data_IF_133446091030
#
_entry.id   IF_133446091030
#
_cell.length_a   1.000
_cell.length_b   1.000
_cell.length_c   1.000
_cell.angle_alpha   90.00
_cell.angle_beta   90.00
_cell.angle_gamma   90.00
#
_symmetry.space_group_name_H-M   'P 1'
#
loop_
_entity.id
_entity.type
_entity.pdbx_description
1 polymer ?
#
# COMPACT_ATOMS: atom_id res chain seq x y z
N UNK A 1 15.16 -50.69 17.28
CA UNK A 1 15.47 -50.25 18.87
C UNK A 1 14.47 -49.77 19.69
N UNK A 2 13.33 -50.78 20.09
CA UNK A 2 12.38 -50.47 20.69
C UNK A 2 12.61 -49.59 21.99
N UNK A 3 11.81 -48.54 22.77
CA UNK A 3 11.78 -48.69 23.93
C UNK A 3 10.25 -47.98 23.99
N UNK A 4 9.70 -49.03 25.20
CA UNK A 4 8.22 -49.15 25.39
C UNK A 4 8.30 -47.99 26.81
N UNK A 5 6.96 -47.36 26.69
CA UNK A 5 5.86 -46.85 27.91
C UNK A 5 6.58 -47.22 29.29
N UNK A 6 5.94 -46.51 29.92
CA UNK A 6 5.49 -46.02 31.34
C UNK A 6 4.24 -45.41 31.53
N UNK A 7 3.18 -45.90 31.58
CA UNK A 7 2.26 -45.65 32.69
C UNK A 7 2.17 -45.65 34.13
N UNK A 8 2.11 -44.59 35.03
CA UNK A 8 0.97 -45.08 36.78
C UNK A 8 -0.37 -44.13 36.69
N UNK A 9 -1.12 -44.88 36.60
CA UNK A 9 -2.71 -45.54 37.50
C UNK A 9 -2.64 -44.32 38.36
N UNK A 10 -4.24 -44.42 38.64
CA UNK A 10 -5.05 -43.58 40.03
C UNK A 10 -4.72 -44.17 40.90
N UNK A 11 -5.32 -42.72 41.87
CA UNK A 11 -6.13 -42.63 43.06
C UNK A 11 -7.16 -41.80 43.27
N UNK A 12 -8.52 -42.58 42.99
CA UNK A 12 -9.85 -42.51 43.62
C UNK A 12 -9.99 -41.78 45.33
N UNK A 13 -10.50 -40.94 45.41
CA UNK A 13 -11.14 -40.62 46.88
C UNK A 13 -12.73 -40.25 46.96
N UNK A 14 -13.22 -40.60 47.89
CA UNK A 14 -14.73 -40.35 47.86
C UNK A 14 -14.90 -39.40 48.46
N UNK A 15 -16.10 -39.38 48.34
CA UNK A 15 -16.88 -37.72 48.66
C UNK A 15 -17.33 -37.73 50.59
N UNK A 16 -17.54 -36.08 50.66
CA UNK A 16 -18.20 -35.81 51.79
C UNK A 16 -19.22 -34.56 51.70
N UNK A 17 -19.90 -35.01 51.61
CA UNK A 17 -21.60 -34.45 52.00
C UNK A 17 -21.47 -33.46 52.85
N UNK A 18 -21.63 -32.10 52.69
CA UNK A 18 -22.54 -31.48 53.67
C UNK A 18 -23.35 -30.61 52.95
N UNK A 19 -24.66 -30.06 53.70
CA UNK A 19 -25.64 -29.43 53.19
C UNK A 19 -25.60 -27.87 54.14
N UNK A 20 -25.21 -26.33 53.17
CA UNK A 20 -25.94 -25.33 54.04
C UNK A 20 -26.19 -24.24 53.08
N UNK A 21 -27.42 -24.26 52.83
CA UNK A 21 -28.22 -23.25 52.08
C UNK A 21 -28.20 -21.81 52.23
N UNK A 22 -27.57 -20.86 51.66
CA UNK A 22 -27.48 -19.64 51.38
C UNK A 22 -28.24 -19.53 50.45
N UNK A 23 -29.45 -18.56 50.60
CA UNK A 23 -30.35 -18.18 49.24
C UNK A 23 -29.48 -16.98 49.15
N UNK A 24 -29.03 -16.75 47.85
CA UNK A 24 -28.69 -14.98 47.77
C UNK A 24 -29.36 -14.59 46.74
N UNK A 25 -29.91 -13.25 46.74
CA UNK A 25 -30.94 -12.73 45.92
C UNK A 25 -30.03 -12.69 44.54
N UNK A 26 -30.69 -12.58 43.30
CA UNK A 26 -30.01 -12.70 42.00
C UNK A 26 -29.72 -10.99 41.66
N UNK A 27 -28.62 -11.17 41.34
CA UNK A 27 -28.43 -9.20 41.05
C UNK A 27 -29.06 -9.41 39.61
N UNK A 28 -29.92 -8.03 39.48
CA UNK A 28 -30.60 -7.68 37.94
C UNK A 28 -29.60 -7.55 37.10
N UNK A 29 -30.09 -8.63 35.51
CA UNK A 29 -29.19 -8.28 34.82
C UNK A 29 -29.45 -6.90 34.27
N UNK A 30 -28.03 -6.41 34.23
CA UNK A 30 -28.05 -5.13 33.26
C UNK A 30 -28.56 -5.77 31.81
N UNK A 31 -29.48 -4.67 31.27
CA UNK A 31 -29.75 -5.22 30.10
C UNK A 31 -28.75 -4.21 29.77
N UNK A 32 -27.88 -4.99 28.49
CA UNK A 32 -27.32 -4.53 27.81
C UNK A 32 -28.26 -3.25 26.81
N UNK A 33 -28.03 -2.61 26.85
CA UNK A 33 -28.48 -1.36 26.12
C UNK A 33 -28.20 -1.64 24.59
N UNK A 34 -28.58 -2.22 23.98
CA UNK A 34 -28.46 -2.13 22.77
C UNK A 34 -27.90 -0.85 22.01
N UNK A 35 -27.11 -0.33 21.99
CA UNK A 35 -27.06 1.14 21.11
C UNK A 35 -26.93 1.26 19.55
N UNK A 36 -28.51 1.90 19.19
CA UNK A 36 -28.81 1.26 17.69
C UNK A 36 -28.04 2.32 17.43
N UNK A 37 -26.81 2.55 16.56
CA UNK A 37 -26.11 3.42 16.20
C UNK A 37 -26.56 3.68 14.77
N UNK A 38 -27.29 4.14 14.76
CA UNK A 38 -28.09 4.97 13.55
C UNK A 38 -26.83 5.68 12.85
N UNK A 39 -26.49 5.13 11.74
CA UNK A 39 -25.49 5.29 10.99
C UNK A 39 -25.87 6.69 10.09
N UNK A 40 -25.03 7.91 9.82
CA UNK A 40 -25.93 8.48 8.96
C UNK A 40 -26.29 8.33 7.77
N UNK A 41 -27.07 9.27 7.14
CA UNK A 41 -27.44 8.85 5.75
C UNK A 41 -26.69 9.48 4.84
N UNK A 42 -26.06 10.31 4.73
CA UNK A 42 -25.29 10.94 3.87
C UNK A 42 -23.65 11.25 4.49
N UNK A 43 -22.60 11.51 4.06
CA UNK A 43 -20.98 11.29 4.03
C UNK A 43 -20.74 12.60 3.04
N UNK A 44 -19.38 13.14 3.75
CA UNK A 44 -18.07 14.13 3.10
C UNK A 44 -17.52 12.96 2.17
N UNK A 45 -17.24 13.87 0.30
CA UNK A 45 -16.35 12.70 -0.43
C UNK A 45 -16.03 13.69 -1.59
N UNK A 46 -15.08 12.96 -1.96
CA UNK A 46 -14.26 13.64 -3.07
C UNK A 46 -14.68 13.02 -4.51
N UNK A 47 -15.47 13.54 -5.68
CA UNK A 47 -16.21 13.04 -6.35
C UNK A 47 -15.65 14.17 -7.66
N UNK A 48 -15.93 12.92 -9.20
CA UNK A 48 -15.47 13.75 -10.01
C UNK A 48 -16.17 13.25 -11.23
N UNK A 49 -16.67 14.38 -11.70
CA UNK A 49 -18.23 14.12 -12.68
C UNK A 49 -17.80 14.10 -13.96
N UNK A 50 -16.57 14.30 -14.25
CA UNK A 50 -15.55 14.56 -15.81
C UNK A 50 -14.32 14.11 -15.21
N UNK A 51 -13.60 13.91 -16.25
CA UNK A 51 -11.68 13.90 -16.32
C UNK A 51 -11.23 14.62 -16.51
N UNK A 52 -10.20 15.36 -15.85
CA UNK A 52 -9.57 16.59 -16.22
C UNK A 52 -8.14 16.81 -15.38
N UNK A 53 -8.65 18.40 -14.74
CA UNK A 53 -7.11 18.36 -14.07
C UNK A 53 -7.41 18.85 -12.70
N UNK A 54 -6.84 19.41 -11.83
CA UNK A 54 -7.30 19.32 -10.12
C UNK A 54 -8.26 19.96 -10.05
N UNK A 55 -9.22 21.01 -11.07
CA UNK A 55 -10.58 21.15 -11.09
C UNK A 55 -11.73 21.05 -10.77
N UNK A 56 -11.41 19.74 -11.48
CA UNK A 56 -12.48 18.76 -11.52
C UNK A 56 -12.77 17.90 -9.98
N UNK A 57 -12.40 17.98 -9.39
CA UNK A 57 -12.14 17.44 -8.01
C UNK A 57 -13.37 18.55 -7.17
N UNK A 58 -14.42 17.59 -6.72
CA UNK A 58 -15.51 18.06 -6.69
C UNK A 58 -15.86 17.58 -4.43
N UNK A 59 -15.62 18.27 -3.36
CA UNK A 59 -16.06 18.28 -1.99
C UNK A 59 -17.58 18.19 -1.98
N UNK A 60 -17.93 17.05 -1.31
CA UNK A 60 -19.32 17.04 -1.65
C UNK A 60 -20.22 16.44 -0.14
N UNK A 61 -20.93 17.18 0.21
CA UNK A 61 -21.39 17.06 1.92
C UNK A 61 -22.47 15.83 2.41
N UNK A 62 -23.22 15.51 0.93
CA UNK A 62 -24.33 14.91 0.72
C UNK A 62 -24.35 13.70 0.09
N UNK A 63 -23.28 12.87 -0.28
CA UNK A 63 -22.97 11.31 -0.83
C UNK A 63 -23.44 10.55 -0.46
N UNK A 64 -24.23 9.75 -0.94
CA UNK A 64 -24.83 8.81 0.00
C UNK A 64 -24.43 7.67 0.87
N UNK A 65 -24.51 7.48 1.71
CA UNK A 65 -23.20 6.35 2.32
C UNK A 65 -23.52 5.30 1.94
N UNK A 66 -22.40 4.44 1.48
CA UNK A 66 -22.51 3.22 0.61
C UNK A 66 -23.01 1.85 1.90
N UNK A 67 -24.17 1.00 1.32
CA UNK A 67 -23.96 -0.09 2.05
C UNK A 67 -23.42 -1.25 1.88
N UNK A 68 -23.00 -2.02 2.52
CA UNK A 68 -21.76 -3.23 2.23
C UNK A 68 -22.56 -4.14 1.87
N UNK A 69 -22.55 -4.66 0.79
CA UNK A 69 -22.84 -5.67 0.00
C UNK A 69 -22.26 -7.44 0.64
N UNK A 70 -22.89 -8.03 0.14
CA UNK A 70 -22.24 -9.58 0.40
C UNK A 70 -20.46 -9.64 0.03
N UNK A 71 -20.12 -10.07 1.00
CA UNK A 71 -18.44 -10.30 1.14
C UNK A 71 -18.13 -8.52 1.26
N UNK A 72 -18.30 -7.35 1.68
CA UNK A 72 -18.04 -6.27 2.19
C UNK A 72 -17.99 -6.11 3.17
N UNK A 73 -17.16 -4.78 3.72
CA UNK A 73 -17.46 -4.40 5.14
C UNK A 73 -17.44 -2.44 4.78
N UNK A 74 -18.18 -1.80 5.63
CA UNK A 74 -18.43 -0.68 5.79
C UNK A 74 -17.26 -0.16 6.71
N UNK A 75 -15.98 0.82 6.21
CA UNK A 75 -15.17 1.13 7.28
C UNK A 75 -15.21 2.64 7.24
N UNK A 76 -15.57 3.37 7.99
CA UNK A 76 -15.28 4.37 8.70
C UNK A 76 -14.03 4.71 8.86
N UNK A 77 -13.86 5.64 7.42
CA UNK A 77 -12.12 6.27 7.10
C UNK A 77 -11.28 7.39 7.95
N UNK A 78 -10.18 6.95 8.45
CA UNK A 78 -9.64 7.62 9.30
C UNK A 78 -8.52 8.60 8.89
N UNK A 79 -7.98 7.79 8.05
CA UNK A 79 -6.75 8.02 7.06
C UNK A 79 -7.42 7.35 5.55
N UNK A 80 -7.17 8.14 4.62
CA UNK A 80 -6.91 7.86 3.37
C UNK A 80 -5.65 8.22 2.22
N UNK A 81 -5.22 7.41 2.28
CA UNK A 81 -3.72 6.81 0.62
C UNK A 81 -4.28 8.46 -0.16
N UNK A 82 -3.14 8.99 -0.70
CA UNK A 82 -3.28 9.75 -1.90
C UNK A 82 -2.07 8.92 -3.00
N UNK A 83 -2.33 8.58 -4.04
CA UNK A 83 -1.76 8.04 -4.57
C UNK A 83 -1.03 8.27 -5.92
N UNK A 84 -0.53 8.55 -7.12
CA UNK A 84 -0.38 8.48 -8.46
C UNK A 84 -1.01 8.16 -9.50
N UNK A 85 -1.90 6.84 -9.12
CA UNK A 85 -2.55 6.55 -9.48
C UNK A 85 -4.10 7.05 -9.62
N UNK A 86 -4.47 7.85 -8.67
CA UNK A 86 -5.68 8.31 -8.31
C UNK A 86 -5.57 9.71 -9.57
N UNK A 87 -4.43 9.94 -9.47
CA UNK A 87 -4.47 11.41 -10.97
C UNK A 87 -4.72 10.94 -12.22
N UNK A 88 -4.12 9.17 -12.48
CA UNK A 88 -4.24 8.67 -13.87
C UNK A 88 -6.10 8.51 -13.80
N UNK A 89 -6.80 8.47 -13.06
CA UNK A 89 -8.26 8.11 -13.07
C UNK A 89 -8.87 9.33 -12.97
N UNK A 90 -8.33 10.29 -12.83
CA UNK A 90 -9.16 12.12 -12.29
C UNK A 90 -8.42 12.34 -13.89
N UNK A 91 -7.50 12.22 -14.21
CA UNK A 91 -6.96 12.76 -15.81
C UNK A 91 -7.82 12.10 -17.00
N UNK A 92 -7.74 10.54 -16.70
CA UNK A 92 -8.53 9.89 -17.71
C UNK A 92 -7.11 8.92 -18.79
N UNK A 93 -5.96 9.30 -18.32
CA UNK A 93 -5.16 8.56 -18.53
C UNK A 93 -5.40 6.89 -18.21
N UNK A 94 -6.26 6.43 -16.97
CA UNK A 94 -7.07 5.21 -16.93
C UNK A 94 -8.61 5.16 -16.82
N UNK A 95 -9.24 4.80 -17.75
CA UNK A 95 -10.63 4.86 -17.70
C UNK A 95 -11.19 4.46 -15.89
N UNK A 96 -11.99 6.01 -15.63
CA UNK A 96 -12.68 5.23 -14.36
C UNK A 96 -14.47 4.49 -14.75
N UNK A 97 -14.72 3.61 -13.93
CA UNK A 97 -15.41 2.49 -14.13
C UNK A 97 -16.77 3.51 -14.38
N UNK A 98 -17.24 4.12 -14.03
CA UNK A 98 -18.14 5.54 -14.19
C UNK A 98 -18.04 6.57 -13.96
N UNK A 99 -19.12 7.13 -14.10
CA UNK A 99 -19.19 8.98 -13.31
C UNK A 99 -20.69 9.33 -13.68
N UNK A 100 -20.90 9.70 -12.05
CA UNK A 100 -19.55 9.91 -10.81
C UNK A 100 -18.89 9.31 -10.66
N UNK A 101 -18.13 9.42 -10.10
CA UNK A 101 -16.68 8.68 -9.44
C UNK A 101 -15.79 9.43 -8.47
N UNK A 102 -16.16 7.91 -7.37
CA UNK A 102 -15.39 9.01 -6.24
C UNK A 102 -14.01 8.40 -6.20
N UNK A 103 -12.95 9.09 -5.67
CA UNK A 103 -11.73 8.55 -6.61
C UNK A 103 -10.65 7.28 -5.29
N UNK A 104 -9.78 7.15 -5.13
CA UNK A 104 -8.76 6.76 -3.78
C UNK A 104 -8.67 4.87 -3.96
N UNK A 105 -7.44 4.72 -3.57
CA UNK A 105 -7.09 3.35 -3.61
C UNK A 105 -6.83 2.60 -2.09
N UNK A 106 -6.64 3.55 -1.23
CA UNK A 106 -6.59 2.73 0.46
C UNK A 106 -7.07 3.94 1.04
N UNK A 107 -7.22 2.87 2.32
CA UNK A 107 -7.92 3.82 3.31
C UNK A 107 -7.31 2.92 4.90
N UNK A 108 -7.52 3.92 5.91
CA UNK A 108 -6.80 2.68 6.96
C UNK A 108 -8.42 3.29 8.42
N UNK A 109 -9.35 2.51 8.89
CA UNK A 109 -9.92 3.19 9.63
C UNK A 109 -10.70 2.07 10.69
N UNK A 110 -12.13 2.43 10.85
CA UNK A 110 -12.70 1.08 12.07
C UNK A 110 -14.02 0.83 11.04
N UNK A 111 -14.10 -0.35 11.12
CA UNK A 111 -15.31 -1.34 10.60
C UNK A 111 -16.81 -0.73 11.34
N UNK A 112 -17.18 -0.05 10.57
CA UNK A 112 -18.69 0.06 11.28
C UNK A 112 -19.51 -0.61 11.16
N UNK A 113 -19.80 -1.57 9.95
CA UNK A 113 -20.52 -2.36 9.56
C UNK A 113 -20.31 -3.78 8.44
N UNK A 114 -20.94 -5.04 8.62
CA UNK A 114 -20.68 -5.84 7.80
C UNK A 114 -21.38 -6.33 7.01
N UNK A 115 -21.37 -6.38 5.31
CA UNK A 115 -22.21 -7.27 4.83
C UNK A 115 -22.63 -8.66 5.10
N UNK A 116 -23.35 -9.20 3.94
CA UNK A 116 -23.47 -10.56 4.28
C UNK A 116 -22.96 -11.73 3.28
N UNK A 117 -22.21 -12.79 3.80
CA UNK A 117 -21.23 -13.49 3.67
C UNK A 117 -20.56 -13.74 4.50
N UNK A 118 -19.47 -14.04 3.45
CA UNK A 118 -17.77 -14.22 3.95
C UNK A 118 -17.34 -13.24 4.33
N UNK A 119 -16.74 -12.42 5.74
CA UNK A 119 -16.00 -10.89 5.79
C UNK A 119 -15.16 -11.51 6.44
N UNK A 120 -14.26 -12.96 6.37
CA UNK A 120 -12.82 -12.90 6.82
C UNK A 120 -12.41 -13.28 7.85
N UNK A 121 -13.35 -13.70 8.86
CA UNK A 121 -13.27 -12.96 10.62
C UNK A 121 -13.31 -11.75 10.99
N UNK A 122 -13.20 -10.92 10.35
CA UNK A 122 -13.68 -9.27 11.01
C UNK A 122 -14.72 -8.77 11.16
N UNK A 123 -14.72 -8.43 12.44
CA UNK A 123 -15.98 -7.82 13.63
C UNK A 123 -16.15 -6.20 13.35
N UNK A 124 -17.36 -5.62 13.27
CA UNK A 124 -17.21 -4.25 13.73
C UNK A 124 -16.82 -3.68 14.86
N UNK A 125 -15.90 -3.13 14.90
CA UNK A 125 -14.84 -2.14 15.55
C UNK A 125 -13.27 -2.55 15.74
N UNK A 126 -13.24 -3.15 14.53
CA UNK A 126 -12.14 -3.62 14.71
C UNK A 126 -11.63 -1.80 13.18
N UNK A 127 -9.86 -2.80 14.39
CA UNK A 127 -9.45 -1.23 13.31
C UNK A 127 -8.53 -2.52 12.18
N UNK A 128 -8.65 -1.04 10.99
CA UNK A 128 -8.74 -1.78 9.48
C UNK A 128 -7.46 -1.51 8.75
N UNK A 129 -6.76 -1.88 7.43
CA UNK A 129 -6.39 -0.81 6.45
C UNK A 129 -6.81 -2.03 5.13
N UNK A 130 -7.22 -1.23 3.86
CA UNK A 130 -8.34 -1.59 2.95
C UNK A 130 -7.44 -1.00 1.46
N UNK A 131 -7.42 -2.23 1.08
CA UNK A 131 -7.24 -1.54 -0.36
C UNK A 131 -8.77 -1.69 -1.17
N UNK A 132 -8.77 -0.92 -1.75
CA UNK A 132 -10.29 -0.23 -2.00
C UNK A 132 -10.37 0.66 -2.96
N UNK A 133 -11.67 0.63 -3.88
CA UNK A 133 -11.94 1.97 -4.68
C UNK A 133 -12.78 2.88 -3.50
N UNK A 134 -12.55 4.07 -4.36
CA UNK A 134 -13.62 4.55 -3.58
C UNK A 134 -13.20 5.47 -1.98
N UNK A 135 -12.02 5.57 -1.78
CA UNK A 135 -11.69 5.60 -0.62
C UNK A 135 -11.41 7.68 -0.24
N UNK A 136 -11.78 8.08 -1.15
CA UNK A 136 -11.67 9.37 -0.87
C UNK A 136 -13.24 10.40 -0.76
N UNK A 137 -13.29 9.53 0.67
CA UNK A 137 -14.40 9.17 1.52
C UNK A 137 -14.37 8.96 2.83
N UNK A 138 -15.62 10.01 4.05
CA UNK A 138 -15.81 9.22 5.24
C UNK A 138 -15.81 7.62 5.45
N UNK A 139 -17.08 7.25 4.75
CA UNK A 139 -16.74 5.60 4.32
C UNK A 139 -16.83 4.97 3.12
N UNK A 140 -16.12 4.10 2.98
CA UNK A 140 -15.58 3.28 2.37
C UNK A 140 -16.12 1.69 2.36
N UNK A 141 -17.31 1.29 1.25
CA UNK A 141 -17.58 -0.29 1.13
C UNK A 141 -16.60 -1.08 0.49
N UNK A 142 -15.99 -1.85 1.18
CA UNK A 142 -14.71 -2.52 0.59
C UNK A 142 -14.74 -3.99 0.44
N UNK A 143 -14.56 -4.27 0.06
CA UNK A 143 -14.65 -6.09 -0.49
C UNK A 143 -13.45 -6.23 1.00
N UNK A 144 -14.17 -7.40 1.92
CA UNK A 144 -13.37 -8.01 2.97
C UNK A 144 -11.62 -8.71 2.31
N UNK A 145 -12.18 -9.04 1.07
CA UNK A 145 -11.03 -9.95 0.47
C UNK A 145 -9.82 -8.82 0.59
N UNK A 146 -9.64 -7.30 0.74
CA UNK A 146 -8.81 -6.73 0.55
C UNK A 146 -8.63 -6.24 1.64
N UNK A 147 -8.94 -6.47 2.74
CA UNK A 147 -9.41 -5.85 3.98
C UNK A 147 -8.56 -6.72 5.32
N UNK A 148 -7.61 -5.75 6.00
CA UNK A 148 -6.30 -6.71 6.85
C UNK A 148 -6.78 -6.17 8.24
N UNK A 149 -6.95 -6.49 9.15
CA UNK A 149 -7.48 -5.93 11.04
C UNK A 149 -6.20 -6.05 11.22
N UNK A 150 -5.25 -4.50 12.21
CA UNK A 150 -4.80 -3.98 12.08
C UNK A 150 -4.05 -4.31 13.56
N UNK A 151 -2.30 -4.64 13.98
CA UNK A 151 -2.21 -4.91 15.11
C UNK A 151 -2.36 -3.87 15.95
N UNK A 152 -2.24 -3.66 17.56
CA UNK A 152 -2.55 -2.88 18.19
C UNK A 152 -1.60 -1.66 18.15
N UNK A 153 -0.17 -2.16 18.14
CA UNK A 153 0.90 -1.62 17.42
C UNK A 153 1.03 -0.78 16.30
N UNK A 154 0.52 -0.70 15.29
CA UNK A 154 0.36 -0.07 14.14
C UNK A 154 -0.65 0.87 14.04
N UNK A 155 -0.30 2.18 13.81
CA UNK A 155 -1.23 3.41 13.40
C UNK A 155 -1.79 3.14 13.19
N UNK A 156 -3.40 3.77 12.46
CA UNK A 156 -3.84 4.10 11.84
C UNK A 156 -3.80 4.85 10.11
N UNK A 157 -2.66 5.77 10.74
CA UNK A 157 -2.07 6.49 10.16
C UNK A 157 -0.99 5.82 8.59
N UNK A 158 -0.36 4.84 10.06
CA UNK A 158 1.30 4.49 9.28
C UNK A 158 0.91 3.82 8.45
N UNK A 159 -0.39 2.21 8.55
CA UNK A 159 -1.11 1.71 7.84
C UNK A 159 -1.33 2.53 6.66
N UNK A 160 -1.99 2.76 6.29
CA UNK A 160 -2.54 3.75 5.15
C UNK A 160 -1.77 4.47 4.51
N UNK A 161 -0.24 5.04 5.54
CA UNK A 161 0.33 5.66 4.29
C UNK A 161 1.46 4.26 3.83
N UNK A 162 1.87 3.49 4.93
CA UNK A 162 2.58 2.18 3.79
C UNK A 162 1.91 1.00 3.12
N UNK A 163 0.58 0.66 2.89
CA UNK A 163 0.00 -0.18 2.46
C UNK A 163 0.31 -0.63 1.06
N UNK A 164 -0.34 0.63 0.17
CA UNK A 164 -0.65 0.33 -0.82
C UNK A 164 0.79 0.74 -1.88
N UNK A 165 1.70 1.76 -0.88
CA UNK A 165 2.91 1.72 -1.61
C UNK A 165 4.12 0.77 -0.75
N UNK A 166 4.00 -0.22 0.01
CA UNK A 166 5.05 -1.18 0.61
C UNK A 166 4.67 -2.50 -0.39
N UNK A 167 3.41 -2.31 -0.63
CA UNK A 167 2.63 -3.60 -1.11
C UNK A 167 3.91 -3.52 -2.36
N UNK A 168 3.09 -2.77 -3.03
CA UNK A 168 4.18 -1.76 -4.49
C UNK A 168 5.68 -2.57 -4.29
N UNK A 169 6.02 -2.25 -3.26
CA UNK A 169 7.26 -2.43 -3.47
C UNK A 169 8.01 -3.33 -3.30
N UNK A 170 7.38 -4.43 -2.02
CA UNK A 170 7.42 -6.02 -1.84
C UNK A 170 6.99 -6.72 -3.44
N UNK A 171 6.16 -6.63 -4.24
CA UNK A 171 5.81 -7.00 -5.30
C UNK A 171 6.74 -6.63 -6.18
N UNK A 172 7.30 -5.83 -6.04
CA UNK A 172 8.21 -5.47 -7.40
C UNK A 172 9.49 -5.91 -6.93
N UNK A 173 9.99 -6.19 -5.76
CA UNK A 173 11.36 -6.71 -5.57
C UNK A 173 11.27 -8.79 -5.49
N UNK A 174 10.33 -8.94 -5.36
CA UNK A 174 9.72 -10.63 -5.48
C UNK A 174 9.00 -11.07 -6.48
N UNK A 175 8.44 -10.43 -7.36
CA UNK A 175 7.31 -10.94 -8.34
C UNK A 175 7.98 -10.32 -9.81
N UNK A 176 7.91 -9.02 -9.90
CA UNK A 176 8.34 -8.31 -11.17
C UNK A 176 10.08 -8.70 -11.27
N UNK A 177 10.78 -8.72 -10.53
CA UNK A 177 11.98 -9.08 -10.40
C UNK A 177 12.57 -9.76 -9.07
N UNK A 178 13.20 -11.18 -9.21
CA UNK A 178 13.71 -11.94 -7.73
C UNK A 178 15.15 -11.17 -7.25
N UNK A 179 15.15 -9.95 -6.62
CA UNK A 179 16.38 -8.95 -6.32
C UNK A 179 16.91 -9.90 -5.06
N UNK A 180 18.59 -10.01 -5.30
CA UNK A 180 19.40 -10.97 -4.29
C UNK A 180 20.55 -9.78 -4.15
N UNK A 181 20.97 -10.14 -2.56
CA UNK A 181 22.17 -9.50 -1.84
C UNK A 181 22.98 -9.70 -3.26
N UNK A 182 23.82 -8.41 -3.42
CA UNK A 182 24.64 -7.58 -4.10
C UNK A 182 24.32 -7.06 -5.41
N UNK A 183 23.32 -7.55 -5.71
CA UNK A 183 22.56 -7.02 -7.47
C UNK A 183 22.61 -5.74 -7.37
N UNK A 184 23.17 -5.04 -8.07
CA UNK A 184 23.01 -3.24 -8.55
C UNK A 184 21.78 -3.20 -9.56
N UNK A 185 21.23 -2.47 -8.41
CA UNK A 185 19.43 -2.05 -8.83
C UNK A 185 19.10 -0.59 -9.29
N UNK A 186 18.74 -0.07 -9.87
CA UNK A 186 18.12 1.46 -9.94
C UNK A 186 16.85 1.87 -9.89
N UNK A 187 16.82 2.57 -9.27
CA UNK A 187 15.44 3.13 -8.63
C UNK A 187 15.31 4.71 -8.99
N UNK A 188 14.31 5.16 -9.65
CA UNK A 188 13.75 6.18 -10.36
C UNK A 188 12.49 6.96 -9.52
N UNK A 189 12.81 8.42 -9.10
CA UNK A 189 11.79 8.67 -8.30
C UNK A 189 11.84 8.49 -6.42
N UNK A 190 13.46 7.87 -6.34
CA UNK A 190 13.63 7.77 -4.96
C UNK A 190 13.38 8.19 -3.40
N UNK A 191 12.62 9.84 -3.75
CA UNK A 191 12.07 10.03 -2.49
C UNK A 191 10.85 10.17 -2.28
N UNK A 192 10.13 9.39 -3.30
CA UNK A 192 8.83 9.23 -3.49
C UNK A 192 8.08 8.45 -2.29
N UNK A 193 7.20 8.00 -2.45
CA UNK A 193 6.28 7.11 -1.70
C UNK A 193 6.89 5.40 -1.70
N UNK A 194 6.73 5.11 -2.60
CA UNK A 194 7.54 4.15 -3.37
C UNK A 194 8.92 3.77 -3.01
N UNK A 195 9.31 4.77 -3.64
CA UNK A 195 11.03 4.93 -3.79
C UNK A 195 11.56 4.75 -2.19
N UNK A 196 11.00 5.14 -1.34
CA UNK A 196 11.66 5.22 0.01
C UNK A 196 11.22 4.28 0.32
N UNK A 197 10.42 3.35 0.47
CA UNK A 197 10.14 1.82 1.18
C UNK A 197 10.70 1.05 -0.28
N UNK A 198 10.90 1.17 -1.17
CA UNK A 198 11.39 0.33 -2.24
C UNK A 198 13.05 0.04 -1.67
N UNK A 199 13.54 1.08 -1.60
CA UNK A 199 15.64 1.63 -0.88
C UNK A 199 15.26 0.83 0.20
N UNK A 200 14.76 0.74 1.46
CA UNK A 200 14.80 0.40 2.44
C UNK A 200 14.31 -1.26 2.34
N UNK A 201 14.03 -2.05 1.45
CA UNK A 201 13.38 -3.13 1.30
C UNK A 201 14.84 -3.97 0.46
N UNK A 202 14.85 -3.05 -0.64
CA UNK A 202 16.40 -3.83 -1.26
C UNK A 202 17.76 -3.61 -0.79
N UNK A 203 17.77 -2.30 0.83
CA UNK A 203 18.80 -2.68 1.46
C UNK A 203 18.79 -3.88 2.16
N UNK A 204 17.37 -3.75 2.56
CA UNK A 204 17.23 -5.37 3.47
C UNK A 204 17.66 -6.34 2.85
N UNK A 205 17.67 -6.89 1.68
CA UNK A 205 18.32 -7.84 0.98
C UNK A 205 19.38 -8.01 0.96
N UNK A 206 20.25 -7.11 1.11
CA UNK A 206 21.61 -6.50 0.25
C UNK A 206 21.95 -6.38 -0.70
N UNK A 207 20.90 -5.54 -1.52
CA UNK A 207 21.26 -5.21 -2.81
C UNK A 207 22.45 -3.84 -2.47
N UNK A 208 22.73 -3.46 -4.09
CA UNK A 208 23.56 -2.80 -4.21
C UNK A 208 22.47 -1.38 -5.01
N UNK A 209 21.99 -0.25 -4.06
CA UNK A 209 21.07 0.60 -4.91
C UNK A 209 21.78 2.18 -5.22
N UNK A 210 21.69 2.30 -6.68
CA UNK A 210 21.43 3.54 -7.44
C UNK A 210 20.21 4.20 -7.60
N UNK A 211 19.86 4.97 -7.03
CA UNK A 211 18.94 5.55 -6.78
C UNK A 211 18.85 7.17 -7.33
N UNK A 212 17.58 7.71 -8.23
CA UNK A 212 17.51 9.12 -8.84
C UNK A 212 16.96 9.69 -7.86
N UNK A 213 17.10 11.10 -7.47
CA UNK A 213 15.96 12.07 -7.45
C UNK A 213 16.48 13.14 -7.58
N UNK A 214 15.93 14.73 -7.12
CA UNK A 214 16.23 16.28 -7.63
C UNK A 214 17.02 16.85 -6.07
N UNK A 215 18.07 17.75 -6.42
CA UNK A 215 19.01 18.56 -5.49
C UNK A 215 18.21 17.97 -3.94
N UNK A 216 17.20 19.09 -3.77
CA UNK A 216 16.57 19.34 -2.52
C UNK A 216 16.27 17.71 -2.06
N UNK A 217 16.38 16.53 -2.24
CA UNK A 217 15.69 15.08 -2.03
C UNK A 217 16.90 14.45 -1.71
N UNK A 218 18.05 14.77 -2.22
CA UNK A 218 19.36 13.78 -2.10
C UNK A 218 19.25 13.40 -0.88
N UNK A 219 19.56 14.12 0.50
CA UNK A 219 20.13 14.18 1.54
C UNK A 219 19.32 12.86 2.45
N UNK A 220 17.44 13.11 2.10
CA UNK A 220 16.32 12.22 2.70
C UNK A 220 16.80 10.62 1.53
N UNK A 221 17.25 10.52 0.64
CA UNK A 221 17.52 9.46 -0.04
C UNK A 221 18.51 9.05 0.23
N UNK A 222 19.66 10.04 0.47
CA UNK A 222 20.88 9.11 1.32
C UNK A 222 20.88 8.55 2.72
N UNK A 223 19.67 9.26 3.51
CA UNK A 223 20.06 8.47 4.64
C UNK A 223 19.02 7.24 4.99
N UNK A 224 18.47 6.67 3.79
CA UNK A 224 17.79 5.35 3.52
C UNK A 224 19.02 4.50 3.15
N UNK A 225 20.08 4.34 3.07
CA UNK A 225 21.50 3.55 3.10
C UNK A 225 21.78 3.21 1.63
N UNK A 226 21.49 3.95 0.86
CA UNK A 226 21.48 4.04 -1.20
C UNK A 226 22.93 3.79 -0.79
N UNK A 227 23.60 3.76 -2.04
CA UNK A 227 24.94 3.21 -2.34
C UNK A 227 25.47 4.17 -3.38
N UNK A 228 24.63 5.10 -4.29
CA UNK A 228 24.73 6.04 -4.96
C UNK A 228 23.75 6.89 -5.03
N UNK A 229 23.71 7.93 -4.97
CA UNK A 229 22.79 8.87 -5.45
C UNK A 229 23.04 9.86 -6.34
N UNK A 230 22.13 9.47 -7.53
CA UNK A 230 21.97 10.33 -8.98
C UNK A 230 20.91 11.72 -8.70
N UNK A 231 21.60 12.78 -8.55
CA UNK A 231 20.90 14.08 -8.96
C UNK A 231 20.21 14.49 -10.48
N UNK A 232 19.43 14.25 -10.82
CA UNK A 232 18.74 14.55 -12.41
C UNK A 232 18.35 15.21 -12.47
N UNK A 233 18.70 16.88 -11.62
CA UNK A 233 18.60 17.83 -12.19
C UNK A 233 19.67 18.08 -12.72
N UNK A 234 20.84 17.85 -12.38
CA UNK A 234 22.34 18.23 -13.06
C UNK A 234 23.15 17.00 -13.66
N UNK A 235 22.38 15.79 -13.60
CA UNK A 235 23.32 15.12 -14.54
C UNK A 235 22.68 14.09 -15.24
N UNK A 236 23.13 13.06 -16.13
CA UNK A 236 22.77 12.26 -17.05
C UNK A 236 22.80 11.13 -16.00
N UNK A 237 21.86 10.11 -15.41
CA UNK A 237 21.67 9.21 -14.90
C UNK A 237 22.63 8.14 -15.43
N UNK A 238 21.78 7.97 -17.21
CA UNK A 238 22.74 6.77 -17.83
C UNK A 238 24.02 6.30 -17.58
N UNK A 239 25.12 7.65 -18.15
CA UNK A 239 26.32 7.61 -17.91
C UNK A 239 26.94 7.12 -16.40
N UNK A 240 26.54 7.66 -15.51
CA UNK A 240 26.84 7.42 -14.30
C UNK A 240 26.63 5.89 -14.05
N UNK A 241 25.27 5.17 -14.22
CA UNK A 241 24.76 4.08 -13.77
C UNK A 241 26.39 2.96 -14.26
N UNK A 242 26.39 3.14 -16.15
CA UNK A 242 27.55 2.65 -16.77
C UNK A 242 29.21 2.51 -15.87
N UNK A 243 29.35 3.85 -15.17
CA UNK A 243 30.18 4.23 -14.59
C UNK A 243 30.37 3.54 -13.36
N UNK A 244 29.49 3.28 -12.37
CA UNK A 244 29.06 2.81 -11.10
C UNK A 244 28.94 1.14 -11.16
N UNK A 245 28.61 0.82 -12.56
CA UNK A 245 28.84 -0.88 -12.86
C UNK A 245 29.47 -1.30 -13.48
N UNK A 246 30.45 -0.66 -14.04
CA UNK A 246 31.73 -1.33 -14.51
C UNK A 246 31.77 -1.10 -16.19
N UNK A 247 30.63 -0.54 -16.41
CA UNK A 247 29.78 -0.84 -17.77
C UNK A 247 28.70 -1.97 -18.32
N UNK A 248 28.90 -2.64 -17.26
CA UNK A 248 28.05 -4.06 -17.00
C UNK A 248 26.29 -3.60 -17.45
N UNK A 249 25.55 -2.53 -16.27
CA UNK A 249 24.86 -2.19 -16.25
C UNK A 249 23.71 -2.74 -15.38
N UNK A 250 22.54 -2.86 -14.37
CA UNK A 250 22.23 -2.88 -13.54
C UNK A 250 21.17 -4.09 -14.04
N UNK A 251 20.94 -5.06 -13.05
CA UNK A 251 19.99 -6.42 -12.86
C UNK A 251 18.29 -6.20 -13.11
N UNK A 252 17.97 -4.82 -12.43
CA UNK A 252 17.02 -4.17 -12.56
C UNK A 252 16.81 -2.77 -12.75
N UNK A 253 15.58 -2.48 -13.37
CA UNK A 253 15.41 -0.87 -13.36
C UNK A 253 14.18 -1.02 -12.75
N UNK A 254 13.58 0.06 -11.61
CA UNK A 254 12.37 0.27 -11.23
C UNK A 254 11.89 1.68 -10.96
N UNK A 255 10.87 1.77 -12.60
CA UNK A 255 10.80 2.72 -13.04
C UNK A 255 9.32 3.25 -12.86
N UNK A 256 9.23 4.15 -11.75
CA UNK A 256 7.68 4.69 -11.76
C UNK A 256 7.25 5.83 -12.32
N UNK A 257 8.34 6.73 -13.50
CA UNK A 257 8.18 7.80 -13.55
C UNK A 257 7.85 7.72 -15.02
N UNK A 258 8.39 7.00 -16.05
CA UNK A 258 7.70 6.50 -17.51
C UNK A 258 8.51 7.21 -18.60
N UNK A 259 7.13 7.81 -19.19
CA UNK A 259 7.99 8.77 -20.56
C UNK A 259 9.09 9.76 -20.46
N UNK A 260 9.72 9.99 -19.28
CA UNK A 260 10.84 11.01 -19.14
C UNK A 260 12.18 10.00 -18.66
N UNK A 261 12.18 8.63 -18.81
CA UNK A 261 13.09 8.24 -17.85
C UNK A 261 13.35 6.62 -18.84
N UNK A 262 12.19 6.27 -19.17
CA UNK A 262 12.10 4.94 -19.79
C UNK A 262 13.24 4.27 -21.43
N UNK A 263 13.53 5.65 -21.94
CA UNK A 263 14.39 5.07 -22.98
C UNK A 263 15.84 5.13 -22.06
N UNK A 264 16.42 5.96 -21.51
CA UNK A 264 17.38 5.88 -20.47
C UNK A 264 17.51 4.96 -19.72
N UNK A 265 16.67 4.47 -18.86
CA UNK A 265 16.55 3.33 -18.21
C UNK A 265 16.74 2.00 -19.07
N UNK A 266 16.13 2.13 -19.71
CA UNK A 266 16.45 0.65 -21.07
C UNK A 266 17.67 0.84 -21.18
N UNK A 267 18.32 1.66 -21.63
CA UNK A 267 19.93 1.19 -21.82
C UNK A 267 20.72 0.86 -20.53
N UNK A 268 20.25 1.27 -19.48
CA UNK A 268 20.95 0.66 -18.01
C UNK A 268 21.02 -0.58 -17.49
N UNK A 269 20.10 -1.52 -18.41
CA UNK A 269 20.07 -3.14 -18.30
C UNK A 269 20.77 -3.47 -18.48
N UNK A 270 21.55 -4.40 -17.78
CA UNK A 270 22.41 -5.34 -17.85
C UNK A 270 21.90 -6.51 -19.36
N UNK A 271 22.39 -7.33 -19.37
CA UNK A 271 22.21 -8.60 -20.27
C UNK A 271 21.18 -8.88 -19.45
N UNK A 272 19.88 -9.67 -19.70
CA UNK A 272 19.94 -10.95 -19.15
C UNK A 272 18.35 -10.45 -17.69
N UNK A 273 18.96 -8.80 -18.10
CA UNK A 273 18.39 -8.04 -16.60
C UNK A 273 16.90 -7.57 -17.06
N UNK A 274 15.77 -7.06 -16.04
CA UNK A 274 14.41 -6.90 -15.74
C UNK A 274 14.17 -5.12 -16.01
N UNK A 275 13.52 -4.47 -16.94
CA UNK A 275 13.04 -2.93 -17.19
C UNK A 275 11.72 -3.15 -16.54
N UNK A 276 11.70 -2.91 -15.44
CA UNK A 276 10.63 -2.99 -14.29
C UNK A 276 9.52 -1.76 -14.32
N UNK A 277 8.55 -1.34 -15.43
CA UNK A 277 7.97 0.16 -15.71
C UNK A 277 6.91 -0.16 -14.90
N UNK A 278 6.48 0.37 -13.23
CA UNK A 278 5.07 0.50 -12.82
C UNK A 278 4.49 1.66 -12.74
N UNK A 279 4.79 2.85 -13.28
CA UNK A 279 4.40 4.40 -13.34
C UNK A 279 4.63 4.87 -14.48
N UNK A 280 3.50 6.19 -14.15
CA UNK A 280 3.66 6.93 -14.91
C UNK A 280 3.70 8.20 -14.97
N UNK A 281 4.30 8.72 -13.84
CA UNK A 281 4.50 10.04 -13.12
C UNK A 281 4.55 11.34 -13.72
N UNK A 282 5.47 10.91 -15.24
CA UNK A 282 5.70 12.02 -16.24
C UNK A 282 5.20 11.53 -17.37
N UNK A 283 4.10 11.02 -17.69
CA UNK A 283 3.01 10.34 -18.64
C UNK A 283 3.57 9.12 -19.19
N UNK A 284 2.35 8.68 -20.11
CA UNK A 284 2.42 7.50 -20.35
C UNK A 284 4.22 7.40 -21.13
N UNK A 285 4.56 5.94 -21.48
CA UNK A 285 5.84 5.78 -22.30
C UNK A 285 5.54 5.32 -22.99
N UNK A 286 5.95 5.89 -24.85
CA UNK A 286 5.78 5.45 -25.92
C UNK A 286 5.75 4.12 -26.86
N UNK A 287 5.12 3.55 -27.52
CA UNK A 287 5.50 2.56 -28.35
C UNK A 287 6.27 2.12 -28.15
N UNK A 288 6.54 0.99 -27.89
CA UNK A 288 7.67 0.12 -28.01
C UNK A 288 8.00 -1.23 -28.60
N UNK A 289 9.22 -1.25 -29.47
CA UNK A 289 8.94 -2.47 -30.54
C UNK A 289 9.71 -3.52 -29.37
N UNK A 290 9.71 -4.29 -29.57
CA UNK A 290 9.74 -6.10 -28.51
C UNK A 290 11.02 -6.58 -29.03
N UNK A 291 11.13 -6.19 -30.63
CA UNK A 291 12.91 -6.82 -30.84
C UNK A 291 14.27 -6.03 -30.77
N UNK A 292 13.57 -4.63 -30.05
CA UNK A 292 14.63 -4.16 -28.91
C UNK A 292 15.27 -4.99 -27.73
N UNK A 293 14.41 -6.01 -27.24
CA UNK A 293 14.41 -6.98 -25.68
C UNK A 293 15.56 -7.76 -26.49
N UNK A 294 15.40 -8.05 -27.63
CA UNK A 294 16.72 -9.44 -27.99
C UNK A 294 17.65 -8.88 -28.10
N UNK A 295 18.49 -8.07 -28.04
CA UNK A 295 19.80 -7.41 -28.11
C UNK A 295 20.82 -7.79 -26.96
N UNK A 296 20.33 -7.38 -25.49
CA UNK A 296 20.72 -7.80 -24.49
C UNK A 296 19.45 -9.05 -23.52
N UNK A 297 18.40 -9.66 -23.86
CA UNK A 297 17.92 -10.44 -23.48
C UNK A 297 17.09 -9.77 -22.61
N UNK A 298 16.84 -9.10 -22.66
CA UNK A 298 16.35 -7.99 -21.20
C UNK A 298 14.57 -8.85 -21.03
N UNK A 299 14.32 -8.58 -20.15
CA UNK A 299 12.85 -8.90 -19.68
C UNK A 299 12.03 -7.52 -19.20
N UNK A 300 10.99 -7.06 -20.19
CA UNK A 300 9.84 -5.58 -19.98
C UNK A 300 9.11 -6.04 -19.48
N UNK A 301 8.61 -5.80 -17.77
CA UNK A 301 7.02 -5.88 -17.30
C UNK A 301 5.96 -5.02 -16.80
N UNK A 302 5.20 -4.79 -17.25
CA UNK A 302 4.03 -3.97 -16.74
C UNK A 302 3.74 -4.25 -15.15
N UNK A 303 3.94 -4.48 -14.77
CA UNK A 303 3.45 -5.12 -13.24
C UNK A 303 2.51 -4.61 -12.78
N UNK A 304 1.23 -5.25 -12.27
CA UNK A 304 -0.03 -4.72 -11.72
C UNK A 304 0.00 -5.21 -10.31
N UNK A 305 -0.01 -4.51 -8.99
CA UNK A 305 -0.34 -4.62 -7.61
C UNK A 305 -1.37 -5.54 -7.04
N UNK A 306 -2.63 -4.99 -8.13
CA UNK A 306 -3.51 -6.12 -7.83
C UNK A 306 -3.99 -6.81 -8.71
N UNK A 307 -2.97 -7.26 -9.68
CA UNK A 307 -2.55 -8.71 -10.19
C UNK A 307 -2.00 -9.16 -9.41
N UNK A 308 -1.40 -8.94 -8.54
CA UNK A 308 0.08 -9.37 -7.75
C UNK A 308 -1.11 -10.32 -6.56
N UNK A 309 -2.35 -9.57 -6.17
CA UNK A 309 -3.14 -9.40 -4.82
C UNK A 309 -4.27 -10.06 -5.17
N UNK A 310 -4.21 -11.04 -6.26
CA UNK A 310 -5.59 -10.87 -6.91
C UNK A 310 -6.54 -11.74 -6.06
N UNK A 311 -5.64 -13.08 -4.63
CA UNK A 311 -6.34 -13.69 -3.94
C UNK A 311 -6.25 -13.50 -2.83
N UNK A 312 -7.34 -13.77 -1.35
CA UNK A 312 -7.48 -13.06 -0.28
C UNK A 312 -5.93 -13.78 0.87
N UNK A 313 -5.19 -14.70 -0.26
CA UNK A 313 -4.11 -15.78 0.96
C UNK A 313 -3.15 -14.75 0.12
N UNK A 314 -3.04 -14.08 -0.98
CA UNK A 314 -1.82 -13.29 -1.50
C UNK A 314 -1.35 -11.76 -1.06
N UNK A 315 -2.79 -11.18 -0.78
CA UNK A 315 -3.14 -9.81 -0.06
C UNK A 315 -2.80 -10.00 1.90
N UNK A 316 -3.23 -11.03 2.60
CA UNK A 316 -2.67 -11.40 3.66
C UNK A 316 -1.17 -11.45 3.89
N UNK A 317 -0.49 -12.60 3.11
CA UNK A 317 0.66 -12.77 3.14
C UNK A 317 1.32 -11.66 2.90
N UNK A 318 1.37 -11.17 1.92
CA UNK A 318 2.42 -9.26 1.54
C UNK A 318 1.69 -8.07 2.59
N UNK A 319 0.46 -8.19 3.24
CA UNK A 319 0.26 -7.39 3.93
C UNK A 319 0.73 -7.68 5.44
N UNK A 320 0.51 -8.87 5.84
CA UNK A 320 1.32 -9.41 7.33
C UNK A 320 3.03 -9.13 7.20
N UNK A 321 3.44 -9.52 6.14
CA UNK A 321 4.81 -8.97 6.27
C UNK A 321 5.29 -7.57 6.14
N UNK A 322 4.55 -6.70 5.28
CA UNK A 322 4.66 -5.29 5.25
C UNK A 322 4.53 -4.51 7.01
N UNK A 323 3.46 -5.22 7.53
CA UNK A 323 3.21 -4.76 8.73
C UNK A 323 3.99 -5.20 9.77
N UNK A 324 4.64 -6.37 9.63
CA UNK A 324 5.58 -6.75 10.56
C UNK A 324 6.90 -5.82 10.55
N UNK A 325 7.44 -5.40 9.31
CA UNK A 325 8.55 -4.56 9.07
C UNK A 325 7.98 -3.39 10.07
N UNK A 326 7.20 -2.44 9.83
CA UNK A 326 6.57 -1.33 10.31
C UNK A 326 6.50 -1.95 11.61
N UNK A 327 5.88 -2.72 12.24
CA UNK A 327 5.77 -3.05 13.80
C UNK A 327 7.58 -3.21 14.43
N UNK A 328 8.48 -4.06 13.52
CA UNK A 328 9.74 -3.71 13.93
C UNK A 328 10.33 -3.21 13.98
N UNK A 329 10.14 -1.71 13.20
CA UNK A 329 10.93 -0.56 13.10
C UNK A 329 11.96 -1.04 11.65
N UNK A 330 11.67 -1.90 11.03
CA UNK A 330 12.55 -1.82 9.99
C UNK A 330 12.21 -1.00 8.43
N UNK A 331 10.84 -0.66 8.59
CA UNK A 331 10.51 0.02 7.56
C UNK A 331 9.83 1.66 8.08
N UNK A 332 10.77 2.57 7.77
CA UNK A 332 10.60 4.14 8.01
C UNK A 332 9.23 5.04 7.24
N UNK A 333 8.39 4.63 7.29
CA UNK A 333 7.47 5.65 6.89
C UNK A 333 6.91 6.81 6.35
N UNK A 334 7.59 7.81 5.93
CA UNK A 334 7.76 9.04 5.87
C UNK A 334 6.25 9.19 5.49
N UNK A 335 5.61 10.09 6.54
CA UNK A 335 4.03 11.00 6.12
C UNK A 335 5.04 12.26 5.98
N UNK A 336 4.40 12.77 4.65
CA UNK A 336 4.89 14.19 4.20
C UNK A 336 3.80 15.43 4.98
N UNK A 337 2.55 15.48 4.46
CA UNK A 337 1.42 16.02 5.02
C UNK A 337 0.17 15.10 5.10
N UNK A 338 -0.78 15.46 6.01
CA UNK A 338 -2.35 15.23 6.18
C UNK A 338 -2.91 16.20 5.87
N UNK A 339 -3.64 16.29 4.62
CA UNK A 339 -4.56 16.99 4.27
C UNK A 339 -6.07 16.91 4.70
N UNK A 340 -7.08 18.33 5.11
CA UNK A 340 -8.19 18.10 5.08
C UNK A 340 -8.72 17.40 3.89
N UNK A 341 -10.20 16.57 3.72
CA UNK A 341 -10.65 15.74 2.59
C UNK A 341 -10.87 16.37 2.03
N UNK A 342 -11.55 17.65 2.16
CA UNK A 342 -11.91 18.45 1.21
C UNK A 342 -10.84 19.57 0.23
N UNK A 343 -9.58 19.53 1.10
CA UNK A 343 -8.28 20.33 0.14
C UNK A 343 -7.80 19.17 -0.73
N UNK A 344 -8.05 17.62 -0.87
CA UNK A 344 -7.18 16.54 -2.22
C UNK A 344 -6.70 16.97 -3.35
N UNK A 345 -7.35 18.56 -3.91
CA UNK A 345 -7.08 19.04 -5.07
C UNK A 345 -5.70 19.12 -4.70
N UNK A 346 -5.24 20.32 -3.35
CA UNK A 346 -4.24 20.79 -2.96
C UNK A 346 -2.81 19.68 -2.91
N UNK A 347 -3.68 18.34 -2.12
CA UNK A 347 -2.81 17.41 -1.99
C UNK A 347 -2.36 16.74 -3.42
N UNK A 348 -3.34 16.23 -4.42
CA UNK A 348 -2.48 16.20 -5.88
C UNK A 348 -2.15 16.99 -6.53
N UNK A 349 -2.15 18.43 -6.35
CA UNK A 349 -1.38 19.51 -6.91
C UNK A 349 0.32 19.50 -6.18
N UNK A 350 0.57 18.73 -5.26
CA UNK A 350 1.59 19.15 -4.46
C UNK A 350 1.97 18.07 -5.40
N UNK A 351 1.54 16.27 -5.07
CA UNK A 351 1.87 15.33 -5.58
C UNK A 351 2.35 15.33 -6.67
N UNK A 352 1.49 16.19 -7.91
CA UNK A 352 2.12 16.05 -9.09
C UNK A 352 3.28 17.31 -9.44
N UNK A 353 3.34 18.28 -8.66
CA UNK A 353 4.23 19.23 -8.55
C UNK A 353 5.67 18.72 -8.19
N UNK A 354 5.59 17.38 -8.27
CA UNK A 354 6.98 17.11 -7.25
C UNK A 354 8.01 17.71 -6.21
N UNK A 355 6.71 18.52 -5.54
CA UNK A 355 7.18 19.07 -4.18
C UNK A 355 7.30 17.98 -3.28
N UNK A 356 6.67 16.93 -2.93
CA UNK A 356 6.77 15.82 -1.65
C UNK A 356 7.45 14.96 -1.87
N UNK A 357 7.94 14.58 -0.44
CA UNK A 357 8.54 13.02 -0.21
C UNK A 357 7.88 12.38 0.63
N UNK A 358 7.92 11.13 0.32
CA UNK A 358 7.36 9.99 1.24
C UNK A 358 5.69 10.01 0.58
N UNK A 359 5.04 9.63 1.85
CA UNK A 359 2.83 9.53 1.77
C UNK A 359 2.42 10.96 1.75
N UNK A 360 1.51 10.92 0.85
CA UNK A 360 0.27 12.46 1.29
C UNK A 360 -0.99 11.29 2.03
N UNK A 361 -1.03 12.02 2.77
CA UNK A 361 -2.66 11.33 3.48
C UNK A 361 -3.88 12.38 3.79
N UNK A 362 -4.97 11.65 3.28
CA UNK A 362 -6.26 12.74 3.36
C UNK A 362 -6.92 12.67 4.71
N UNK A 363 -7.54 13.37 5.28
CA UNK A 363 -7.94 13.07 6.60
C UNK A 363 -9.81 13.33 6.65
N UNK A 364 -10.61 12.68 6.58
CA UNK A 364 -12.04 12.78 6.16
C UNK A 364 -12.51 13.35 7.14
#
# INVERSE_FOLDING_TARGET
MSYRALIPTTHRLTALTSRLGKTHPAAPALAARSMSTSHPKSMEAIIIEKTGGTEVLQFKTDVSLPDPKEGEVLVKNEYVGVNFIDTYFRSGLYPAPNLPYILGRESSGVIQKLGSGNTHSLAVGDRVVALSSTTYAQYTAAPSQTVYKLPSSVSTSDAAAGLLQGLTALTLIREAHLVKSGDWVLVHAAAGGVGLLLIQLLKAVGAKVIATCSTPKIELVKSKGVDVVIDYSKDDFAPKVKEVTGGAGVVAVFDGVGKATFEKSFECVARKGSMVSYGNASGAVPPFTIARLSGKNIKLIRPSLFGYLATREEFETYTKELLEFIEQGKLDIKIHEIYPLKDAARAQEDLEGRRTTGKLLLKP
#
